data_IF_770890219282
#
_entry.id   IF_770890219282
#
_cell.length_a   1.000
_cell.length_b   1.000
_cell.length_c   1.000
_cell.angle_alpha   90.00
_cell.angle_beta   90.00
_cell.angle_gamma   90.00
#
_symmetry.space_group_name_H-M   'P 1'
#
loop_
_entity.id
_entity.type
_entity.pdbx_description
1 polymer ?
#
# COMPACT_ATOMS: atom_id res chain seq x y z
N UNK A 1 -0.01 -13.72 -20.84
CA UNK A 1 -0.78 -12.50 -20.33
C UNK A 1 -1.00 -12.95 -18.78
N UNK A 2 0.40 -12.90 -17.76
CA UNK A 2 0.00 -13.06 -16.36
C UNK A 2 -1.81 -13.21 -16.03
N UNK A 3 -1.94 -14.06 -15.81
CA UNK A 3 -3.67 -14.08 -14.84
C UNK A 3 -3.54 -13.62 -13.91
N UNK A 4 -3.57 -12.17 -13.88
CA UNK A 4 -4.19 -11.40 -12.40
C UNK A 4 -5.26 -11.93 -11.53
N UNK A 5 -5.07 -12.74 -10.76
CA UNK A 5 -5.90 -13.38 -9.82
C UNK A 5 -6.43 -12.39 -9.00
N UNK A 6 -7.95 -12.73 -9.04
CA UNK A 6 -8.65 -11.42 -8.29
C UNK A 6 -8.26 -11.34 -6.58
N UNK A 7 -7.71 -12.73 -6.50
CA UNK A 7 -7.19 -12.41 -5.04
C UNK A 7 -6.06 -11.38 -4.42
N UNK A 8 -5.33 -11.57 -5.52
CA UNK A 8 -4.17 -10.66 -5.69
C UNK A 8 -4.09 -9.01 -4.95
N UNK A 9 -5.46 -8.60 -6.56
CA UNK A 9 -6.31 -7.78 -6.88
C UNK A 9 -6.55 -7.21 -5.04
N UNK A 10 -7.94 -8.11 -4.85
CA UNK A 10 -8.14 -7.86 -3.42
C UNK A 10 -6.90 -7.36 -2.48
N UNK A 11 -5.94 -8.22 -2.18
CA UNK A 11 -4.72 -7.94 -1.03
C UNK A 11 -4.49 -6.52 -1.82
N UNK A 12 -3.98 -6.56 -2.96
CA UNK A 12 -2.98 -5.27 -3.44
C UNK A 12 -3.93 -4.00 -3.00
N UNK A 13 -5.30 -3.96 -2.68
CA UNK A 13 -6.29 -3.07 -2.87
C UNK A 13 -6.66 -3.06 -1.38
N UNK A 14 -6.24 -4.22 -0.36
CA UNK A 14 -6.85 -3.78 0.70
C UNK A 14 -5.20 -3.57 1.45
N UNK A 15 -4.04 -3.46 0.79
CA UNK A 15 -2.39 -2.90 0.93
C UNK A 15 -2.85 -1.36 0.62
N UNK A 16 -2.65 -1.19 -0.22
CA UNK A 16 -2.77 -0.03 -0.78
C UNK A 16 -4.03 0.82 -0.62
N UNK A 17 -5.01 0.67 0.47
CA UNK A 17 -6.28 1.05 1.02
C UNK A 17 -5.77 2.10 1.75
N UNK A 18 -4.89 1.61 3.15
CA UNK A 18 -4.49 2.67 4.53
C UNK A 18 -3.40 3.52 3.80
N UNK A 19 -2.38 3.64 3.50
CA UNK A 19 -1.88 5.08 2.50
C UNK A 19 -2.72 5.83 1.96
N UNK A 20 -4.24 5.24 0.81
CA UNK A 20 -4.97 6.09 0.72
C UNK A 20 -5.30 7.31 1.87
N UNK A 21 -5.82 6.57 2.65
CA UNK A 21 -6.45 7.42 3.85
C UNK A 21 -5.81 8.76 4.66
N UNK A 22 -4.60 8.41 4.03
CA UNK A 22 -3.50 9.45 4.67
C UNK A 22 -3.66 10.47 3.97
N UNK A 23 -3.64 10.16 2.13
CA UNK A 23 -3.43 11.42 1.24
C UNK A 23 -5.03 12.16 1.34
N UNK A 24 -5.56 11.17 1.31
CA UNK A 24 -7.27 12.19 1.42
C UNK A 24 -7.38 12.87 2.68
N UNK A 25 -7.43 12.76 3.82
CA UNK A 25 -7.12 13.49 4.66
C UNK A 25 -5.83 14.64 4.97
N UNK A 26 -4.98 14.31 4.18
CA UNK A 26 -4.03 15.76 3.89
C UNK A 26 -4.38 16.44 3.11
N UNK A 27 -4.76 16.68 1.93
CA UNK A 27 -5.69 16.55 0.72
C UNK A 27 -6.79 17.41 1.37
N UNK A 28 -7.55 16.66 2.56
CA UNK A 28 -8.63 17.39 2.84
C UNK A 28 -8.34 18.54 3.98
N UNK A 29 -7.71 18.31 4.54
CA UNK A 29 -7.26 19.00 5.65
C UNK A 29 -6.55 20.73 4.85
N UNK A 30 -5.98 20.31 3.58
CA UNK A 30 -5.21 21.05 3.24
C UNK A 30 -6.62 22.72 2.63
N UNK A 31 -7.47 22.10 1.79
CA UNK A 31 -8.95 22.84 1.78
C UNK A 31 -9.95 23.41 2.55
N UNK A 32 -10.04 22.24 3.71
CA UNK A 32 -11.34 22.07 4.51
C UNK A 32 -10.49 22.64 5.86
N UNK A 33 -9.39 22.82 6.23
CA UNK A 33 -8.75 23.41 7.16
C UNK A 33 -9.27 24.75 7.68
N UNK A 34 -8.98 25.70 6.99
CA UNK A 34 -8.69 27.26 7.22
C UNK A 34 -10.70 27.55 7.03
N UNK A 35 -11.65 26.56 6.16
CA UNK A 35 -12.61 26.90 6.53
C UNK A 35 -13.56 26.11 7.29
N UNK A 36 -13.61 25.27 7.50
CA UNK A 36 -14.32 24.19 8.69
C UNK A 36 -13.31 23.85 10.02
N UNK A 37 -12.25 23.77 9.88
CA UNK A 37 -11.47 23.62 11.38
C UNK A 37 -11.14 24.80 12.14
N UNK A 38 -11.09 26.04 11.37
CA UNK A 38 -10.47 27.23 12.32
C UNK A 38 -8.97 26.58 12.28
N UNK A 39 -8.25 25.85 11.44
CA UNK A 39 -7.00 25.72 11.66
C UNK A 39 -6.13 26.93 10.78
N UNK A 40 -5.72 28.15 11.14
CA UNK A 40 -5.07 29.24 10.23
C UNK A 40 -3.79 28.59 9.62
N UNK A 41 -3.49 29.83 8.63
CA UNK A 41 -2.24 29.42 7.75
C UNK A 41 -0.97 29.73 8.71
N UNK A 42 -0.46 29.13 8.99
CA UNK A 42 0.56 28.28 7.69
C UNK A 42 0.15 26.45 8.60
N UNK A 43 -0.36 26.54 9.54
CA UNK A 43 -0.17 25.37 10.34
C UNK A 43 -1.16 24.37 9.74
N UNK A 44 -2.39 23.99 9.19
CA UNK A 44 -3.33 23.50 8.09
C UNK A 44 -2.29 23.03 6.91
N UNK A 45 -1.46 23.73 6.12
CA UNK A 45 -0.39 23.26 5.63
C UNK A 45 0.73 21.90 5.81
N UNK A 46 1.19 22.78 7.07
CA UNK A 46 1.75 21.88 7.57
C UNK A 46 1.62 20.28 8.26
N UNK A 47 0.03 20.11 8.75
CA UNK A 47 -0.67 19.69 9.04
C UNK A 47 -0.91 18.50 7.53
N UNK A 48 -1.67 18.75 6.88
CA UNK A 48 -1.59 18.17 5.46
C UNK A 48 -0.55 17.85 4.84
N UNK A 49 0.20 18.54 5.07
CA UNK A 49 1.77 17.81 4.27
C UNK A 49 2.52 16.58 4.92
N UNK A 50 2.50 16.93 6.42
CA UNK A 50 2.81 16.12 7.31
C UNK A 50 1.91 14.77 7.02
N UNK A 51 0.53 14.40 6.87
CA UNK A 51 -0.19 13.53 6.41
C UNK A 51 0.45 13.08 5.05
N UNK A 52 0.19 13.68 4.07
CA UNK A 52 0.77 13.35 3.12
C UNK A 52 2.52 12.16 2.87
N UNK A 53 3.04 12.87 3.69
CA UNK A 53 3.90 12.60 3.72
C UNK A 53 3.85 11.16 4.68
N UNK A 54 3.63 11.05 5.85
CA UNK A 54 3.45 9.67 6.68
C UNK A 54 2.46 8.91 5.22
N UNK A 55 1.46 9.06 4.93
CA UNK A 55 1.21 8.31 3.71
C UNK A 55 1.85 7.50 2.69
N UNK A 56 2.94 8.74 2.23
CA UNK A 56 3.97 8.15 1.48
C UNK A 56 4.61 7.12 2.14
N UNK A 57 5.64 7.40 3.01
CA UNK A 57 6.31 6.40 3.65
C UNK A 57 5.35 4.83 4.08
N UNK A 58 4.19 4.62 4.42
CA UNK A 58 3.43 3.47 4.97
C UNK A 58 3.11 2.83 3.31
N UNK A 59 2.79 3.54 2.21
CA UNK A 59 3.31 2.95 1.08
C UNK A 59 4.11 2.45 0.51
N UNK A 60 5.38 2.99 0.78
CA UNK A 60 6.84 2.30 0.91
C UNK A 60 6.78 1.10 1.39
N UNK A 61 6.42 1.29 2.55
CA UNK A 61 6.65 -0.08 3.72
C UNK A 61 5.43 -0.91 3.44
N UNK A 62 4.58 -0.63 2.92
CA UNK A 62 3.61 -1.58 2.09
C UNK A 62 3.74 -2.32 0.64
N UNK A 63 4.73 -1.65 0.18
CA UNK A 63 5.28 -1.93 -1.65
C UNK A 63 6.48 -2.74 -1.28
N UNK A 64 7.18 -2.87 -0.22
CA UNK A 64 8.47 -3.84 0.66
C UNK A 64 7.81 -4.70 1.12
N UNK A 65 6.72 -5.33 1.72
CA UNK A 65 6.07 -6.16 2.48
C UNK A 65 5.67 -6.89 1.36
N UNK A 66 4.35 -6.08 0.24
CA UNK A 66 4.19 -6.60 -1.13
C UNK A 66 5.07 -7.88 -1.69
N UNK A 67 6.43 -6.93 -1.71
CA UNK A 67 7.46 -7.36 -3.10
C UNK A 67 7.91 -8.58 -2.03
N UNK A 68 8.10 -8.61 -0.97
CA UNK A 68 8.95 -9.98 0.16
C UNK A 68 7.93 -10.54 -0.48
N UNK A 69 6.21 -10.79 0.42
CA UNK A 69 5.40 -11.31 0.10
C UNK A 69 5.66 -12.39 -0.95
N UNK A 70 5.15 -11.56 -1.90
CA UNK A 70 5.27 -12.53 -3.58
C UNK A 70 6.50 -13.02 -3.80
N UNK A 71 7.54 -12.56 -3.64
CA UNK A 71 8.77 -13.37 -4.25
C UNK A 71 8.89 -14.75 -3.16
N UNK A 72 8.60 -14.84 -1.47
CA UNK A 72 8.57 -15.69 -0.77
C UNK A 72 7.95 -16.73 -1.48
N UNK A 73 6.26 -16.26 -1.91
CA UNK A 73 5.65 -17.41 -2.39
C UNK A 73 5.66 -17.98 -3.85
N UNK A 74 6.49 -17.14 -4.76
CA UNK A 74 7.52 -17.52 -5.82
C UNK A 74 7.88 -18.79 -5.63
N UNK A 75 8.59 -18.32 -5.03
CA UNK A 75 10.37 -19.11 -4.53
C UNK A 75 9.50 -20.60 -3.59
N UNK A 76 8.48 -20.62 -2.68
CA UNK A 76 7.64 -21.78 -2.65
C UNK A 76 7.00 -22.79 -3.77
N UNK A 77 6.56 -22.03 -4.81
CA UNK A 77 6.01 -23.16 -5.56
C UNK A 77 6.35 -23.00 -6.10
N UNK A 78 8.04 -22.78 -6.83
CA UNK A 78 9.28 -23.42 -7.57
C UNK A 78 9.64 -24.79 -7.01
N UNK A 79 9.69 -24.73 -5.24
CA UNK A 79 10.11 -26.17 -4.74
C UNK A 79 9.11 -27.00 -4.75
N UNK A 80 8.03 -26.71 -4.49
CA UNK A 80 6.92 -27.40 -4.60
C UNK A 80 6.88 -28.24 -5.83
N UNK A 81 7.11 -27.75 -7.27
CA UNK A 81 6.72 -28.30 -8.78
C UNK A 81 8.43 -28.85 -8.75
N UNK A 82 9.36 -28.70 -8.28
CA UNK A 82 10.79 -29.39 -8.44
C UNK A 82 10.20 -30.70 -7.41
N UNK A 83 9.79 -31.07 -6.82
CA UNK A 83 8.87 -32.08 -5.62
C UNK A 83 8.45 -33.02 -6.42
N UNK A 84 7.53 -32.72 -6.70
CA UNK A 84 6.27 -32.98 -7.80
C UNK A 84 7.07 -33.77 -8.62
N UNK A 85 7.92 -33.31 -9.50
CA UNK A 85 8.82 -34.06 -10.80
C UNK A 85 9.78 -35.15 -10.17
N UNK A 86 10.47 -35.27 -8.97
CA UNK A 86 11.33 -35.86 -8.56
C UNK A 86 9.90 -37.08 -8.14
N UNK A 87 8.98 -37.01 -7.65
CA UNK A 87 8.14 -38.24 -7.00
C UNK A 87 7.10 -39.30 -8.22
N UNK A 88 7.43 -38.24 -9.60
CA UNK A 88 6.94 -39.11 -10.75
C UNK A 88 7.46 -39.73 -11.75
N UNK A 89 8.94 -40.05 -11.14
CA UNK A 89 9.83 -41.04 -11.63
C UNK A 89 9.91 -42.06 -10.52
#
# INVERSE_FOLDING_TARGET
MPKVNIKDLIMFLKIFGISSLFFITGITICFLGPTKLGIGWPAYVIIGAMLNGFGVIVLIIETIRFIKTHNKQQKQDSIEDVIKKEDTK
#
